data_IF_319759655938
#
_entry.id   IF_319759655938
#
_cell.length_a   1.000
_cell.length_b   1.000
_cell.length_c   1.000
_cell.angle_alpha   90.00
_cell.angle_beta   90.00
_cell.angle_gamma   90.00
#
_symmetry.space_group_name_H-M   'P 1'
#
loop_
_entity.id
_entity.type
_entity.pdbx_description
1 polymer ?
#
# COMPACT_ATOMS: atom_id res chain seq x y z
N UNK A 1 17.39 1.07 18.86
CA UNK A 1 18.35 1.34 18.10
C UNK A 1 20.14 1.08 18.68
N UNK A 2 20.42 -0.14 19.51
CA UNK A 2 21.35 -1.04 19.45
C UNK A 2 21.94 -1.77 18.06
N UNK A 3 20.70 -2.07 17.25
CA UNK A 3 20.98 -2.54 16.10
C UNK A 3 22.12 -1.93 14.98
N UNK A 4 21.82 -0.48 15.26
CA UNK A 4 22.49 0.83 14.10
C UNK A 4 23.83 1.27 14.52
N UNK A 5 23.20 1.08 16.08
CA UNK A 5 25.17 1.17 17.00
C UNK A 5 26.02 0.17 16.23
N UNK A 6 25.80 -0.86 16.72
CA UNK A 6 26.15 -2.28 16.14
C UNK A 6 26.64 -2.35 14.88
N UNK A 7 25.85 -1.90 13.90
CA UNK A 7 25.91 -1.80 12.05
C UNK A 7 26.65 -0.59 12.22
N UNK A 8 27.12 0.28 13.23
CA UNK A 8 28.16 1.17 12.90
C UNK A 8 29.57 0.82 13.29
N UNK A 9 29.45 0.14 14.39
CA UNK A 9 30.66 -1.08 14.53
C UNK A 9 31.07 -1.69 14.05
N UNK A 10 30.46 -2.48 13.26
CA UNK A 10 31.16 -3.35 12.16
C UNK A 10 31.30 -2.65 10.49
N UNK A 11 31.48 -1.34 10.86
CA UNK A 11 32.03 -0.64 9.27
C UNK A 11 33.77 -0.75 9.40
N UNK A 12 34.12 -0.76 8.07
CA UNK A 12 33.74 -1.16 6.97
C UNK A 12 33.35 -2.46 7.15
N UNK A 13 33.82 -4.06 7.47
CA UNK A 13 33.28 -4.96 7.19
C UNK A 13 31.63 -5.14 6.72
N UNK A 14 31.01 -4.75 7.31
CA UNK A 14 28.99 -4.58 6.58
C UNK A 14 29.00 -4.03 5.65
N UNK A 15 29.99 -3.21 5.00
CA UNK A 15 29.59 -2.21 3.43
C UNK A 15 28.73 -2.52 2.65
N UNK A 16 28.56 -4.02 2.68
CA UNK A 16 27.90 -4.44 1.35
C UNK A 16 26.31 -4.54 1.85
N UNK A 17 26.16 -4.93 3.26
CA UNK A 17 24.83 -4.58 3.51
C UNK A 17 23.79 -3.77 3.57
N UNK A 18 24.74 -2.60 3.60
CA UNK A 18 24.11 -1.14 3.31
C UNK A 18 24.31 -0.45 1.88
N UNK A 19 24.97 -1.20 1.11
CA UNK A 19 25.26 -0.95 -0.56
C UNK A 19 24.05 -0.45 -0.91
N UNK A 20 22.95 -0.89 -1.01
CA UNK A 20 21.61 -0.66 -1.36
C UNK A 20 21.05 0.67 -0.69
N UNK A 21 21.26 0.99 0.21
CA UNK A 21 20.86 1.74 1.05
C UNK A 21 21.42 3.68 0.70
N UNK A 22 20.95 3.80 -0.80
CA UNK A 22 22.04 4.97 -1.11
C UNK A 22 20.69 5.84 -2.28
N UNK A 23 20.63 6.57 -2.80
CA UNK A 23 19.76 7.67 -3.83
C UNK A 23 19.57 6.22 -5.04
N UNK A 24 18.66 5.66 -5.28
CA UNK A 24 18.20 4.71 -6.30
C UNK A 24 17.52 5.49 -7.47
N UNK A 25 17.49 5.28 -8.95
CA UNK A 25 16.78 5.52 -9.89
C UNK A 25 15.01 6.03 -9.54
N UNK A 26 15.19 7.43 -9.43
CA UNK A 26 13.62 7.79 -10.09
C UNK A 26 13.05 8.65 -11.11
N UNK A 27 11.96 8.81 -11.44
CA UNK A 27 12.11 9.46 -12.51
C UNK A 27 12.17 10.92 -12.86
N UNK A 28 12.40 11.94 -11.53
CA UNK A 28 12.63 12.95 -11.96
C UNK A 28 13.96 13.27 -11.26
N UNK A 29 14.72 14.19 -11.83
CA UNK A 29 15.72 15.04 -11.27
C UNK A 29 15.75 15.50 -9.79
N UNK A 30 14.44 15.93 -9.43
CA UNK A 30 14.41 16.71 -8.35
C UNK A 30 12.35 16.65 -7.87
N UNK A 31 12.46 16.96 -6.42
CA UNK A 31 11.08 16.87 -6.40
C UNK A 31 10.55 17.86 -7.03
N UNK A 32 10.96 19.10 -7.66
CA UNK A 32 10.40 20.40 -8.29
C UNK A 32 10.56 19.97 -9.85
N UNK A 33 11.01 19.30 -10.44
CA UNK A 33 10.41 18.64 -11.48
C UNK A 33 9.16 17.53 -11.90
N UNK A 34 8.93 17.51 -11.00
CA UNK A 34 7.80 16.32 -10.80
C UNK A 34 6.45 17.61 -11.69
N UNK A 35 5.81 17.45 -12.51
CA UNK A 35 4.81 18.43 -12.94
C UNK A 35 3.84 18.41 -12.32
N UNK A 36 2.94 17.72 -11.08
CA UNK A 36 1.52 17.86 -10.27
C UNK A 36 2.93 18.64 -9.36
N UNK A 37 3.86 19.59 -8.54
CA UNK A 37 4.75 20.16 -7.86
C UNK A 37 5.25 21.58 -8.17
N UNK A 38 5.35 21.28 -9.93
CA UNK A 38 6.89 22.15 -10.47
C UNK A 38 5.75 23.39 -10.86
N UNK A 39 6.42 24.38 -10.39
CA UNK A 39 5.71 26.09 -10.60
C UNK A 39 4.88 26.23 -9.10
N UNK A 40 4.10 24.86 -8.16
CA UNK A 40 3.41 25.63 -7.03
C UNK A 40 4.16 25.52 -6.12
N UNK A 41 5.75 25.27 -6.07
CA UNK A 41 6.52 24.52 -5.32
C UNK A 41 7.87 25.44 -5.38
N UNK A 42 8.75 26.30 -4.39
CA UNK A 42 10.05 26.76 -4.86
C UNK A 42 11.39 26.11 -3.80
N UNK A 43 12.41 26.19 -4.26
CA UNK A 43 13.22 26.14 -3.58
C UNK A 43 13.30 26.67 -1.88
N UNK A 44 12.85 27.74 -1.82
CA UNK A 44 12.89 28.28 -0.34
C UNK A 44 11.41 28.44 0.22
N UNK A 45 11.33 28.58 1.92
CA UNK A 45 9.97 28.51 2.48
C UNK A 45 9.66 29.79 2.61
N UNK A 46 8.23 29.83 2.26
CA UNK A 46 7.59 31.20 2.94
C UNK A 46 7.63 31.74 4.08
N UNK A 47 8.69 32.17 4.42
CA UNK A 47 8.62 32.65 5.89
C UNK A 47 7.74 33.34 6.61
N UNK A 48 6.80 33.81 5.19
CA UNK A 48 6.24 35.19 5.97
C UNK A 48 4.72 35.18 5.86
N UNK A 49 4.45 33.57 7.44
CA UNK A 49 3.50 33.21 7.66
C UNK A 49 3.10 32.02 6.94
N UNK A 50 3.66 31.41 5.53
CA UNK A 50 2.81 30.82 4.33
C UNK A 50 4.13 29.40 4.19
N UNK A 51 5.27 29.30 5.53
CA UNK A 51 5.81 28.03 5.32
C UNK A 51 5.35 26.70 5.35
N UNK A 52 4.12 26.14 6.20
CA UNK A 52 3.11 24.90 5.71
C UNK A 52 2.68 24.82 4.54
N UNK A 53 2.14 26.00 3.90
CA UNK A 53 1.77 26.07 2.52
C UNK A 53 2.37 26.06 1.16
N UNK A 54 3.93 26.05 1.39
CA UNK A 54 5.35 26.11 0.42
C UNK A 54 6.08 25.27 0.61
N UNK A 55 5.61 23.95 1.78
CA UNK A 55 6.25 22.97 1.93
C UNK A 55 5.77 21.81 1.14
N UNK A 56 6.50 20.79 0.43
CA UNK A 56 6.45 19.76 -0.26
C UNK A 56 6.20 18.90 1.05
N UNK A 57 4.87 17.85 0.96
CA UNK A 57 5.19 16.35 2.09
C UNK A 57 5.79 15.48 1.24
N UNK A 58 6.39 14.59 1.80
CA UNK A 58 6.76 13.21 0.91
C UNK A 58 5.75 12.22 0.44
N UNK A 59 4.58 12.29 0.60
CA UNK A 59 3.41 11.70 -0.26
C UNK A 59 2.72 12.45 -0.97
N UNK A 60 3.05 14.11 -0.77
CA UNK A 60 2.51 14.57 -1.88
C UNK A 60 3.70 14.10 -3.47
N UNK A 61 4.89 13.82 -3.75
CA UNK A 61 6.03 13.40 -4.55
C UNK A 61 5.04 11.93 -5.17
N UNK A 62 4.64 11.16 -4.38
CA UNK A 62 4.23 9.73 -5.03
C UNK A 62 2.73 10.35 -5.34
N UNK A 63 2.20 11.33 -4.62
CA UNK A 63 0.58 11.74 -5.73
C UNK A 63 0.94 12.47 -6.75
N UNK A 64 1.49 12.95 -6.82
CA UNK A 64 2.00 14.11 -8.01
C UNK A 64 2.76 12.81 -9.43
N UNK A 65 3.24 11.45 -9.16
CA UNK A 65 3.98 10.73 -10.32
C UNK A 65 2.90 10.24 -10.74
N UNK A 66 1.66 9.73 -9.34
CA UNK A 66 0.63 9.14 -10.50
C UNK A 66 0.01 10.16 -10.54
N UNK A 67 -0.69 11.28 -10.37
CA UNK A 67 -1.18 12.21 -11.21
C UNK A 67 -0.72 12.57 -12.75
N UNK A 68 0.85 12.47 -12.91
CA UNK A 68 1.20 11.89 -14.52
C UNK A 68 0.91 11.21 -15.78
N UNK A 69 0.77 9.56 -14.56
CA UNK A 69 0.03 8.84 -15.48
C UNK A 69 -1.38 9.23 -15.72
N UNK A 70 -2.13 9.21 -14.43
CA UNK A 70 -3.62 9.32 -14.95
C UNK A 70 -3.95 11.07 -15.62
N UNK A 71 -3.06 11.73 -15.92
CA UNK A 71 -3.76 12.89 -16.76
C UNK A 71 -3.24 12.72 -17.88
N UNK A 72 -2.13 11.74 -18.22
CA UNK A 72 -2.25 11.16 -19.90
C UNK A 72 -3.25 9.98 -20.46
N UNK A 73 -3.82 9.82 -19.46
CA UNK A 73 -4.59 7.82 -19.55
C UNK A 73 -3.74 7.01 -19.70
N UNK A 74 -2.27 7.01 -18.99
CA UNK A 74 -1.85 5.76 -18.59
C UNK A 74 -2.26 4.91 -17.45
N UNK A 75 -1.85 3.44 -17.87
CA UNK A 75 -2.59 3.13 -16.38
C UNK A 75 -1.08 2.82 -15.38
N UNK A 76 -1.65 3.36 -14.38
CA UNK A 76 -0.54 3.40 -13.39
C UNK A 76 0.03 2.37 -12.72
N UNK A 77 1.58 2.34 -12.95
CA UNK A 77 1.75 0.82 -12.70
C UNK A 77 2.08 0.50 -10.83
N UNK A 78 2.20 -0.74 -10.55
CA UNK A 78 1.85 -1.53 -9.63
C UNK A 78 2.51 -1.02 -8.21
N UNK A 79 4.25 -0.43 -8.55
CA UNK A 79 4.87 0.16 -7.56
C UNK A 79 4.43 1.18 -7.33
N UNK A 80 3.91 1.88 -8.06
CA UNK A 80 3.14 3.35 -7.65
C UNK A 80 1.64 3.39 -7.04
N UNK A 81 1.50 2.68 -7.22
CA UNK A 81 -0.48 1.93 -6.64
C UNK A 81 0.19 1.45 -5.15
N UNK A 82 0.53 0.70 -5.34
CA UNK A 82 1.51 -0.21 -3.49
C UNK A 82 2.63 0.17 -3.24
N UNK A 83 3.21 1.83 -3.22
CA UNK A 83 4.46 1.72 -2.53
C UNK A 83 4.84 1.85 -1.19
N UNK A 84 6.05 1.06 -1.01
CA UNK A 84 6.50 0.60 0.26
C UNK A 84 5.74 -0.26 0.87
N UNK A 85 5.26 -1.70 0.71
CA UNK A 85 4.97 -2.19 1.15
C UNK A 85 5.17 -3.03 2.62
N UNK A 86 4.23 -2.56 3.50
CA UNK A 86 4.29 -3.19 5.02
C UNK A 86 4.77 -4.83 5.00
N UNK A 87 5.54 -4.99 6.52
CA UNK A 87 5.69 -6.27 6.65
C UNK A 87 4.11 -7.56 6.10
N UNK A 88 3.28 -7.05 7.08
CA UNK A 88 1.91 -7.41 6.72
C UNK A 88 1.66 -7.97 5.58
N UNK A 89 1.77 -7.42 4.18
CA UNK A 89 2.32 -7.70 2.88
C UNK A 89 2.52 -9.47 3.15
N UNK A 90 3.52 -9.83 3.39
CA UNK A 90 4.11 -10.99 3.49
C UNK A 90 3.14 -12.07 4.81
N UNK A 91 2.41 -11.52 5.56
CA UNK A 91 2.40 -12.17 6.39
C UNK A 91 2.89 -12.10 7.56
N UNK A 92 3.82 -11.01 7.97
CA UNK A 92 4.77 -10.68 8.93
C UNK A 92 4.16 -9.71 9.90
N UNK A 93 4.20 -9.50 11.40
CA UNK A 93 4.08 -8.34 12.22
C UNK A 93 5.55 -8.00 12.87
N UNK A 94 6.35 -7.23 13.17
CA UNK A 94 7.47 -6.66 13.72
C UNK A 94 7.49 -6.15 14.88
N UNK A 95 7.57 -6.25 16.03
CA UNK A 95 8.01 -5.42 17.46
C UNK A 95 8.57 -3.69 17.15
N UNK A 96 7.97 -2.68 17.89
CA UNK A 96 7.91 -1.64 17.47
C UNK A 96 8.72 -1.36 18.44
N UNK A 97 9.45 -2.27 19.70
CA UNK A 97 10.74 -1.64 20.26
C UNK A 97 12.00 -2.21 19.99
N UNK A 98 11.67 -3.40 19.10
CA UNK A 98 13.12 -4.81 18.84
C UNK A 98 13.47 -4.09 17.68
N UNK A 99 14.86 -4.65 17.46
CA UNK A 99 15.44 -4.77 15.97
C UNK A 99 14.82 -6.22 15.07
N UNK A 100 13.81 -5.40 13.96
CA UNK A 100 13.26 -6.70 13.19
C UNK A 100 13.19 -7.50 13.80
N UNK A 101 12.24 -7.86 14.78
CA UNK A 101 12.20 -9.20 15.72
C UNK A 101 10.43 -9.21 15.47
N UNK A 102 10.06 -10.66 14.42
CA UNK A 102 8.91 -10.77 14.58
C UNK A 102 7.66 -11.24 15.27
N UNK A 103 6.79 -10.26 15.92
CA UNK A 103 5.68 -10.47 16.84
C UNK A 103 5.03 -10.97 16.51
N UNK A 104 4.36 -11.65 15.29
CA UNK A 104 3.65 -12.66 14.78
C UNK A 104 3.77 -12.91 13.46
N UNK A 105 3.66 -14.41 12.75
CA UNK A 105 3.43 -14.87 11.45
C UNK A 105 2.26 -15.49 11.15
N UNK A 106 1.17 -14.81 10.09
CA UNK A 106 0.08 -15.55 9.62
C UNK A 106 -0.25 -16.48 8.96
N UNK A 107 -0.30 -17.55 9.60
CA UNK A 107 -0.86 -19.06 9.26
C UNK A 107 -0.82 -19.11 7.95
N UNK A 108 -0.68 -19.94 7.40
CA UNK A 108 -0.90 -19.99 5.57
C UNK A 108 -0.41 -18.65 4.54
N UNK A 109 0.46 -17.43 4.96
CA UNK A 109 1.27 -16.77 4.45
C UNK A 109 2.36 -17.31 3.96
N UNK A 110 3.26 -16.62 2.79
CA UNK A 110 4.16 -17.07 2.38
C UNK A 110 5.87 -16.64 3.42
N UNK A 111 5.52 -15.67 4.33
CA UNK A 111 6.50 -15.73 5.50
C UNK A 111 5.94 -17.16 6.52
N UNK A 112 4.97 -17.54 6.43
CA UNK A 112 4.79 -19.40 7.08
C UNK A 112 5.28 -20.25 6.29
N UNK A 113 5.24 -20.48 4.84
CA UNK A 113 5.48 -21.14 4.22
C UNK A 113 7.52 -21.19 4.61
N UNK A 114 7.78 -20.26 4.38
CA UNK A 114 9.29 -20.05 4.65
C UNK A 114 9.87 -20.38 5.82
N UNK A 115 8.79 -20.82 6.84
CA UNK A 115 8.92 -21.08 7.81
C UNK A 115 9.59 -20.15 8.90
N UNK A 116 9.64 -19.18 8.99
CA UNK A 116 9.59 -18.20 9.61
C UNK A 116 8.52 -18.07 10.81
N UNK A 117 8.80 -17.66 12.03
CA UNK A 117 8.22 -17.84 13.32
C UNK A 117 7.79 -16.48 14.70
N UNK A 118 7.36 -16.19 15.28
CA UNK A 118 6.97 -15.32 16.00
C UNK A 118 8.34 -15.75 16.88
N UNK A 119 9.28 -14.28 17.60
CA UNK A 119 10.22 -14.67 18.19
C UNK A 119 12.01 -14.56 16.81
N UNK A 120 11.50 -14.65 15.44
CA UNK A 120 12.52 -14.87 14.88
C UNK A 120 13.28 -13.17 14.80
N UNK A 121 14.54 -13.00 14.94
CA UNK A 121 15.23 -11.52 14.57
C UNK A 121 15.55 -11.55 13.14
N UNK A 122 15.07 -10.85 12.20
CA UNK A 122 15.73 -10.44 11.05
C UNK A 122 16.99 -10.11 11.16
N UNK A 123 17.86 -10.40 10.17
CA UNK A 123 19.69 -9.54 10.18
C UNK A 123 19.35 -9.18 8.42
N UNK A 124 19.14 -9.49 7.42
CA UNK A 124 18.84 -8.83 6.42
C UNK A 124 17.82 -9.58 5.01
N UNK A 125 17.27 -8.80 4.52
CA UNK A 125 16.24 -8.95 3.33
C UNK A 125 16.77 -8.70 2.06
N UNK A 126 17.06 -9.45 0.98
CA UNK A 126 17.57 -9.58 -0.11
C UNK A 126 19.36 -8.78 0.23
N UNK A 127 19.60 -9.52 1.11
CA UNK A 127 20.70 -8.96 1.48
C UNK A 127 21.43 -7.46 1.86
N UNK A 128 20.40 -6.79 2.22
CA UNK A 128 20.51 -5.63 2.86
C UNK A 128 19.83 -5.67 4.44
N UNK A 129 20.36 -4.98 5.57
CA UNK A 129 20.57 -4.85 6.82
C UNK A 129 19.14 -4.65 7.15
N UNK A 130 18.62 -5.41 8.09
CA UNK A 130 17.53 -4.63 9.05
C UNK A 130 17.77 -4.16 10.03
N UNK A 131 16.99 -2.82 10.26
CA UNK A 131 17.10 -2.48 11.85
C UNK A 131 15.69 -2.28 12.34
N UNK A 132 14.70 -1.90 11.65
CA UNK A 132 13.57 -1.79 11.57
C UNK A 132 12.05 -2.41 10.61
N UNK A 133 10.72 -2.66 10.28
CA UNK A 133 10.10 -2.78 9.56
C UNK A 133 9.97 -1.81 8.23
N UNK A 134 10.92 -0.42 8.26
CA UNK A 134 10.63 0.48 7.51
C UNK A 134 11.94 0.30 6.36
N UNK A 135 12.67 -0.44 6.95
CA UNK A 135 13.61 -1.03 6.67
C UNK A 135 13.53 -2.70 5.24
N UNK A 136 12.80 -3.11 5.69
CA UNK A 136 12.02 -4.19 5.31
C UNK A 136 10.79 -3.89 3.74
N UNK A 137 10.28 -2.65 4.33
CA UNK A 137 9.12 -1.86 3.43
C UNK A 137 10.18 -1.32 2.05
N UNK A 138 11.32 -0.90 2.67
CA UNK A 138 12.31 -0.12 1.57
C UNK A 138 12.72 -1.36 0.67
N UNK A 139 12.78 -3.14 1.54
CA UNK A 139 13.75 -3.51 0.35
C UNK A 139 12.47 -4.10 -0.21
N UNK A 140 11.22 -4.15 0.11
CA UNK A 140 9.67 -4.67 -0.50
C UNK A 140 9.62 -4.11 -1.54
N UNK A 141 9.99 -2.56 -1.44
CA UNK A 141 9.46 -1.84 -2.43
C UNK A 141 10.32 -1.68 -3.70
N UNK A 142 11.59 -2.39 -3.57
CA UNK A 142 12.51 -2.56 -4.52
C UNK A 142 12.65 -4.27 -5.18
N UNK A 143 11.91 -5.02 -4.66
CA UNK A 143 11.61 -6.06 -4.76
C UNK A 143 10.67 -6.44 -6.05
N UNK A 144 11.35 -7.40 -7.52
CA UNK A 144 10.54 -7.39 -8.26
C UNK A 144 9.05 -8.31 -8.33
N UNK A 145 8.40 -7.72 -9.56
CA UNK A 145 6.75 -8.49 -9.03
C UNK A 145 6.59 -10.18 -9.20
N UNK A 146 7.79 -10.62 -8.82
CA UNK A 146 7.68 -12.16 -8.43
C UNK A 146 9.45 -12.48 -8.14
N UNK A 147 9.45 -13.53 -7.50
CA UNK A 147 11.03 -14.20 -7.02
C UNK A 147 11.21 -14.62 -5.87
N UNK A 148 12.48 -15.48 -5.28
CA UNK A 148 12.94 -15.58 -4.25
C UNK A 148 13.27 -14.45 -3.27
N UNK A 149 12.70 -13.96 -1.69
CA UNK A 149 13.07 -13.07 -1.27
C UNK A 149 13.98 -13.56 -0.24
N UNK A 150 15.54 -13.93 -0.37
CA UNK A 150 16.24 -14.42 0.73
C UNK A 150 15.89 -13.47 2.03
N UNK A 151 15.85 -14.26 3.11
CA UNK A 151 16.23 -13.85 4.64
C UNK A 151 16.79 -14.14 5.08
N UNK A 152 18.19 -13.70 6.20
CA UNK A 152 18.78 -13.89 6.72
C UNK A 152 17.78 -13.96 8.46
N UNK A 153 18.06 -14.22 9.51
CA UNK A 153 17.21 -13.95 10.85
C UNK A 153 18.17 -14.89 11.84
N UNK A 154 18.11 -14.68 12.95
CA UNK A 154 18.37 -15.62 14.11
C UNK A 154 16.99 -16.02 14.94
N UNK A 155 17.23 -17.32 15.38
CA UNK A 155 16.30 -17.89 16.05
C UNK A 155 17.24 -18.86 17.09
N UNK A 156 17.16 -18.54 18.54
CA UNK A 156 17.94 -18.86 19.62
C UNK A 156 19.05 -18.41 19.56
N UNK A 157 19.72 -17.83 19.05
CA UNK A 157 20.61 -17.21 18.99
C UNK A 157 21.70 -18.04 17.56
N UNK A 158 21.14 -18.73 16.95
CA UNK A 158 21.50 -19.62 15.85
C UNK A 158 21.48 -18.36 14.57
N UNK A 159 22.56 -18.45 13.82
CA UNK A 159 22.10 -17.41 12.65
C UNK A 159 21.26 -18.21 11.34
N UNK A 160 20.45 -18.30 10.67
CA UNK A 160 19.70 -19.37 9.85
C UNK A 160 19.02 -18.01 8.34
N UNK A 161 19.11 -18.78 7.23
CA UNK A 161 18.48 -18.64 6.22
C UNK A 161 17.19 -19.10 5.33
N UNK A 162 16.28 -18.38 4.79
CA UNK A 162 15.08 -19.02 4.25
C UNK A 162 14.41 -18.01 2.66
N UNK A 163 14.33 -18.53 2.15
CA UNK A 163 14.12 -17.90 0.89
C UNK A 163 12.07 -18.05 0.87
N UNK A 164 11.66 -16.48 0.84
CA UNK A 164 10.14 -16.37 0.46
C UNK A 164 10.01 -16.39 -1.06
N UNK A 165 9.36 -17.09 -1.06
CA UNK A 165 8.66 -17.10 -3.13
C UNK A 165 7.61 -16.05 -2.77
N UNK A 166 8.02 -15.22 -3.50
CA UNK A 166 6.89 -13.81 -4.26
C UNK A 166 6.17 -14.65 -5.33
N UNK A 167 4.86 -15.18 -5.23
CA UNK A 167 3.89 -15.17 -6.65
C UNK A 167 4.43 -13.52 -7.59
N UNK A 168 3.94 -13.60 -8.58
CA UNK A 168 3.12 -12.38 -9.42
C UNK A 168 2.43 -11.96 -8.83
N UNK A 169 2.61 -10.19 -9.09
CA UNK A 169 1.87 -9.08 -7.99
C UNK A 169 1.78 -9.68 -6.25
N UNK A 170 2.38 -10.34 -5.75
CA UNK A 170 2.31 -10.39 -4.22
C UNK A 170 2.20 -8.65 -3.55
N UNK A 171 2.65 -7.61 -4.41
CA UNK A 171 2.79 -6.18 -3.63
C UNK A 171 1.20 -6.05 -3.36
N UNK A 172 0.14 -6.43 -4.70
CA UNK A 172 -1.22 -5.83 -4.42
C UNK A 172 -2.02 -5.95 -3.50
N UNK A 173 -1.35 -7.00 -2.51
CA UNK A 173 -1.67 -7.38 -0.62
C UNK A 173 -1.45 -6.56 0.19
N UNK A 174 -0.60 -5.35 -0.16
CA UNK A 174 -0.11 -4.24 1.08
C UNK A 174 -1.56 -3.46 1.06
N UNK A 175 -1.82 -3.67 1.97
CA UNK A 175 -3.10 -2.29 2.69
C UNK A 175 -2.23 -0.78 2.29
N UNK A 176 -3.04 -0.10 1.45
CA UNK A 176 -3.22 1.29 0.98
C UNK A 176 -3.82 1.77 1.63
N UNK A 177 -5.57 1.50 2.02
CA UNK A 177 -6.46 2.03 2.58
C UNK A 177 -6.54 3.01 3.50
N UNK A 178 -5.40 2.89 4.76
CA UNK A 178 -4.82 3.33 5.61
C UNK A 178 -3.88 4.84 5.34
N UNK A 179 -3.12 4.75 4.04
CA UNK A 179 -2.28 6.22 3.17
C UNK A 179 -2.80 7.12 3.17
N UNK A 180 -2.99 8.15 3.46
CA UNK A 180 -2.85 9.54 3.11
C UNK A 180 -3.16 9.59 1.80
N UNK A 181 -1.76 9.31 1.19
CA UNK A 181 -2.05 9.55 -0.67
C UNK A 181 -2.66 8.23 -1.45
N UNK A 182 -4.01 7.55 -0.28
CA UNK A 182 -4.95 7.01 -1.34
C UNK A 182 -6.03 7.96 -1.54
N UNK A 183 -6.28 8.85 -0.38
CA UNK A 183 -7.47 9.71 -0.80
C UNK A 183 -7.64 10.30 -1.97
N UNK A 184 -6.29 10.45 -3.08
CA UNK A 184 -6.37 10.70 -4.58
C UNK A 184 -6.70 9.44 -5.38
N UNK A 185 -6.24 8.13 -4.83
CA UNK A 185 -6.98 7.24 -5.80
C UNK A 185 -7.87 6.55 -5.14
N UNK A 186 -8.90 7.29 -4.28
CA UNK A 186 -10.48 6.80 -3.97
C UNK A 186 -10.91 8.18 -5.45
N UNK A 187 -10.67 9.02 -5.25
CA UNK A 187 -10.85 10.59 -5.79
C UNK A 187 -11.29 10.06 -7.69
N UNK A 188 -10.28 9.32 -7.97
CA UNK A 188 -9.75 8.82 -9.44
C UNK A 188 -10.78 7.40 -9.42
N UNK A 189 -10.68 6.25 -8.92
CA UNK A 189 -11.13 5.13 -9.20
C UNK A 189 -12.20 5.00 -8.22
N UNK A 190 -12.46 5.14 -7.10
CA UNK A 190 -13.79 4.71 -6.72
C UNK A 190 -14.88 5.68 -6.35
N UNK A 191 -14.15 6.75 -7.06
CA UNK A 191 -15.46 8.25 -6.92
C UNK A 191 -15.88 8.63 -5.50
N UNK A 192 -14.44 8.49 -5.15
CA UNK A 192 -14.54 9.07 -3.40
C UNK A 192 -15.39 8.56 -2.91
N UNK A 193 -15.13 7.23 -2.43
CA UNK A 193 -15.86 6.28 -1.65
C UNK A 193 -14.79 5.78 -0.52
N UNK A 194 -14.63 5.93 0.26
CA UNK A 194 -13.69 4.99 1.14
C UNK A 194 -14.43 3.81 2.08
N UNK A 195 -13.97 2.56 1.68
CA UNK A 195 -14.27 1.39 1.91
C UNK A 195 -13.64 0.76 3.34
N UNK A 196 -13.91 0.06 4.03
CA UNK A 196 -13.94 -0.80 4.47
C UNK A 196 -14.01 -2.27 4.13
N UNK A 197 -12.76 -3.86 4.41
CA UNK A 197 -13.54 -4.63 4.56
C UNK A 197 -13.71 -5.20 5.97
N UNK A 198 -14.77 -5.82 5.85
CA UNK A 198 -15.78 -5.86 7.24
C UNK A 198 -14.65 -7.25 7.71
N UNK A 199 -14.80 -7.50 8.88
CA UNK A 199 -14.13 -8.90 9.41
C UNK A 199 -14.79 -9.83 10.04
N UNK A 200 -13.90 -10.74 10.13
CA UNK A 200 -15.02 -12.15 10.11
C UNK A 200 -16.29 -12.08 11.24
N UNK A 201 -16.19 -11.45 12.50
CA UNK A 201 -16.99 -11.37 12.93
C UNK A 201 -18.28 -10.32 12.79
N UNK A 202 -18.19 -8.99 12.23
CA UNK A 202 -19.01 -8.21 11.52
C UNK A 202 -19.91 -8.94 10.18
N UNK A 203 -18.80 -9.89 9.33
CA UNK A 203 -19.94 -10.58 8.32
C UNK A 203 -20.66 -11.62 9.05
N UNK A 204 -20.04 -12.56 9.83
CA UNK A 204 -20.91 -13.58 10.73
C UNK A 204 -22.13 -12.90 10.84
N UNK A 205 -22.41 -11.81 11.52
CA UNK A 205 -23.34 -10.96 12.41
C UNK A 205 -24.10 -10.33 11.34
N UNK A 206 -23.62 -10.26 10.46
CA UNK A 206 -24.42 -9.80 9.33
C UNK A 206 -25.12 -10.83 8.12
N UNK A 207 -24.81 -11.92 8.71
CA UNK A 207 -25.21 -13.30 7.64
C UNK A 207 -24.26 -13.20 6.16
N UNK A 208 -23.27 -12.96 6.45
CA UNK A 208 -22.39 -12.42 5.07
C UNK A 208 -21.58 -13.70 5.24
N UNK A 209 -20.83 -14.37 3.57
CA UNK A 209 -20.15 -15.09 3.20
C UNK A 209 -18.58 -14.57 3.67
N UNK A 210 -17.54 -15.81 4.41
CA UNK A 210 -16.21 -15.03 4.64
C UNK A 210 -15.37 -14.91 3.62
N UNK A 211 -15.54 -15.46 2.50
CA UNK A 211 -14.75 -15.31 1.16
C UNK A 211 -15.32 -14.28 -0.12
N UNK A 212 -16.33 -13.77 0.16
CA UNK A 212 -17.24 -12.55 -0.71
C UNK A 212 -16.59 -11.41 -0.44
N UNK A 213 -17.03 -10.31 -1.56
CA UNK A 213 -16.41 -9.10 -1.34
C UNK A 213 -17.84 -8.64 -0.31
N UNK A 214 -17.59 -7.60 0.30
CA UNK A 214 -18.06 -6.93 1.64
C UNK A 214 -17.17 -5.43 2.15
N UNK A 215 -17.29 -4.70 1.41
CA UNK A 215 -16.64 -3.74 1.56
C UNK A 215 -18.07 -2.67 1.87
N UNK A 216 -17.69 -2.31 3.41
CA UNK A 216 -18.34 -1.17 4.10
C UNK A 216 -17.94 0.18 3.67
N UNK A 217 -18.99 0.86 3.24
CA UNK A 217 -18.84 2.55 2.87
C UNK A 217 -18.59 3.28 4.00
N UNK A 218 -17.61 3.73 4.34
CA UNK A 218 -17.45 4.52 5.58
C UNK A 218 -17.88 5.68 5.06
N UNK A 219 -17.62 5.89 4.28
CA UNK A 219 -18.00 7.43 3.81
C UNK A 219 -17.68 7.47 2.15
N UNK A 220 -18.67 8.57 1.53
CA UNK A 220 -18.61 8.75 -0.04
C UNK A 220 -18.58 10.21 -0.17
N UNK A 221 -17.54 10.80 -0.63
CA UNK A 221 -16.99 12.30 -0.97
C UNK A 221 -17.90 13.21 -1.17
N UNK A 222 -18.08 14.32 -0.99
CA UNK A 222 -18.70 15.03 -1.86
C UNK A 222 -18.61 16.30 -2.85
N UNK A 223 -17.73 16.50 -3.12
CA UNK A 223 -16.75 17.69 -3.91
C UNK A 223 -15.73 17.30 -4.77
N UNK A 224 -15.85 17.76 -5.76
CA UNK A 224 -14.68 17.39 -7.10
C UNK A 224 -15.07 16.01 -7.70
N UNK A 225 -13.73 15.47 -8.08
CA UNK A 225 -13.75 13.96 -8.52
C UNK A 225 -14.60 13.06 -7.35
N UNK A 226 -14.23 13.45 -6.08
CA UNK A 226 -14.63 12.78 -4.88
C UNK A 226 -16.07 12.64 -4.74
N UNK A 227 -17.04 13.44 -5.58
CA UNK A 227 -18.53 13.41 -5.90
C UNK A 227 -19.42 12.67 -6.27
N UNK A 228 -17.67 11.54 -7.14
CA UNK A 228 -18.96 10.67 -8.56
C UNK A 228 -19.64 9.40 -8.08
N UNK A 229 -18.98 8.77 -7.23
CA UNK A 229 -20.08 7.63 -6.41
C UNK A 229 -21.24 8.51 -5.33
N UNK A 230 -21.11 9.16 -4.86
CA UNK A 230 -22.02 9.83 -4.17
C UNK A 230 -23.33 10.54 -5.59
N UNK A 231 -23.19 11.15 -6.26
CA UNK A 231 -23.68 11.61 -7.06
C UNK A 231 -24.43 10.35 -7.85
N UNK A 232 -23.79 9.21 -8.24
CA UNK A 232 -24.03 7.76 -8.41
C UNK A 232 -25.49 7.17 -7.48
N UNK A 233 -25.15 7.73 -6.48
CA UNK A 233 -26.65 7.25 -5.40
C UNK A 233 -26.17 6.23 -4.33
N UNK A 234 -24.58 6.11 -4.30
CA UNK A 234 -23.88 5.31 -3.15
C UNK A 234 -23.84 6.45 -1.87
N UNK A 235 -24.09 5.37 -0.96
CA UNK A 235 -24.52 6.25 0.49
C UNK A 235 -23.71 5.85 1.99
N UNK A 236 -23.48 6.16 2.57
CA UNK A 236 -22.83 5.34 3.88
C UNK A 236 -23.47 4.31 4.43
N UNK A 237 -22.96 3.02 5.23
CA UNK A 237 -23.43 2.18 5.47
C UNK A 237 -23.71 0.98 3.98
N UNK A 238 -23.74 1.46 3.20
CA UNK A 238 -23.71 0.65 1.86
C UNK A 238 -23.13 -0.54 1.81
N UNK A 239 -23.11 -1.67 1.73
CA UNK A 239 -21.90 -3.13 1.55
C UNK A 239 -21.79 -3.25 0.24
N UNK A 240 -20.67 -2.96 0.12
CA UNK A 240 -20.25 -3.37 -1.43
C UNK A 240 -20.00 -4.80 -1.71
N UNK A 241 -20.28 -5.19 -2.82
CA UNK A 241 -20.21 -7.17 -2.71
C UNK A 241 -20.17 -7.47 -4.36
N UNK A 242 -20.33 -6.14 -5.33
CA UNK A 242 -19.74 -6.83 -6.46
C UNK A 242 -18.92 -5.60 -7.26
N UNK A 243 -18.48 -6.01 -8.02
CA UNK A 243 -17.30 -4.34 -8.58
C UNK A 243 -17.19 -5.33 -10.15
N UNK A 244 -17.49 -4.68 -10.92
CA UNK A 244 -16.94 -5.27 -12.75
C UNK A 244 -17.10 -6.55 -12.70
N UNK A 245 -18.04 -7.45 -12.19
CA UNK A 245 -18.13 -8.42 -11.85
C UNK A 245 -17.54 -9.57 -11.16
N UNK A 246 -16.85 -8.83 -10.42
CA UNK A 246 -16.02 -9.87 -9.64
C UNK A 246 -16.25 -9.37 -7.90
N UNK A 247 -16.84 -10.80 -7.61
CA UNK A 247 -17.40 -10.82 -5.92
C UNK A 247 -16.83 -11.31 -4.85
N UNK A 248 -15.15 -11.81 -5.54
CA UNK A 248 -14.49 -12.31 -4.51
C UNK A 248 -13.92 -11.33 -3.60
N UNK A 249 -13.41 -11.62 -2.02
CA UNK A 249 -13.34 -10.93 -1.15
C UNK A 249 -11.82 -10.36 -1.55
N UNK A 250 -11.77 -8.98 -1.30
CA UNK A 250 -10.94 -8.07 -1.87
C UNK A 250 -10.88 -7.20 -0.84
N UNK A 251 -9.66 -6.60 -0.60
CA UNK A 251 -9.36 -5.55 0.64
C UNK A 251 -9.93 -4.03 -0.96
N UNK A 252 -10.11 -2.90 -0.09
CA UNK A 252 -9.98 -1.48 -0.36
C UNK A 252 -8.89 -1.24 -1.64
N UNK A 253 -7.72 -2.00 -0.85
CA UNK A 253 -6.82 -1.14 -1.89
C UNK A 253 -6.52 -2.05 -3.08
N UNK A 254 -6.59 -3.35 -2.93
CA UNK A 254 -7.37 -4.28 -3.85
C UNK A 254 -8.02 -4.23 -5.24
N UNK A 255 -9.31 -3.40 -4.83
CA UNK A 255 -10.34 -2.47 -5.21
C UNK A 255 -10.06 -1.61 -6.14
N UNK A 256 -9.27 -0.83 -5.54
CA UNK A 256 -8.41 0.64 -6.03
C UNK A 256 -7.46 0.12 -6.97
N UNK A 257 -6.29 -0.59 -6.70
CA UNK A 257 -5.50 -0.63 -7.54
C UNK A 257 -5.74 -2.08 -8.95
N UNK A 258 -6.94 -2.67 -9.26
CA UNK A 258 -7.35 -3.35 -10.32
C UNK A 258 -7.63 -2.01 -11.30
N UNK A 259 -9.00 -1.71 -10.97
CA UNK A 259 -9.59 -0.03 -11.33
C UNK A 259 -8.60 0.72 -12.15
N UNK A 260 -7.29 1.32 -11.13
CA UNK A 260 -6.36 2.31 -11.88
C UNK A 260 -5.46 1.62 -12.80
N UNK A 261 -5.37 -0.18 -13.17
CA UNK A 261 -4.88 -0.83 -14.16
C UNK A 261 -5.41 -1.05 -14.89
N UNK A 262 -6.58 -1.35 -15.01
CA UNK A 262 -7.87 -1.38 -16.31
C UNK A 262 -9.05 -0.52 -16.58
N UNK A 263 -8.65 0.52 -15.58
CA UNK A 263 -10.06 1.39 -16.65
C UNK A 263 -9.45 2.68 -16.82
N UNK A 264 -9.77 3.59 -17.83
CA UNK A 264 -9.51 4.62 -17.62
C UNK A 264 -10.45 5.43 -17.91
N UNK A 265 -10.25 7.09 -17.49
CA UNK A 265 -11.11 8.22 -17.57
C UNK A 265 -12.57 7.84 -18.44
N UNK A 266 -13.21 8.38 -17.64
CA UNK A 266 -14.36 8.07 -18.51
C UNK A 266 -15.20 6.86 -18.38
N UNK A 267 -14.59 5.73 -18.34
CA UNK A 267 -15.26 4.21 -17.97
C UNK A 267 -16.01 4.33 -17.05
N UNK A 268 -17.14 3.75 -17.09
CA UNK A 268 -18.53 3.63 -16.21
C UNK A 268 -18.24 2.31 -15.48
N UNK A 269 -18.00 2.12 -14.49
CA UNK A 269 -17.41 1.08 -13.24
C UNK A 269 -18.71 0.68 -12.37
N UNK A 270 -19.09 -0.61 -12.90
CA UNK A 270 -20.61 -1.12 -12.56
C UNK A 270 -20.42 -1.76 -11.18
N UNK A 271 -21.58 -1.50 -9.95
CA UNK A 271 -21.37 -2.25 -8.73
C UNK A 271 -22.72 -2.87 -8.17
N UNK A 272 -22.33 -3.47 -7.63
CA UNK A 272 -23.33 -4.19 -6.82
C UNK A 272 -23.46 -3.70 -4.82
N UNK A 273 -24.31 -2.84 -4.61
CA UNK A 273 -24.47 -2.25 -2.72
C UNK A 273 -25.52 -2.96 -2.13
N UNK A 274 -25.15 -3.97 -1.19
CA UNK A 274 -26.43 -3.95 -0.15
C UNK A 274 -26.78 -3.48 0.49
N UNK A 275 -28.08 -2.47 0.34
CA UNK A 275 -28.91 -1.75 1.26
C UNK A 275 -30.43 -2.00 1.81
N UNK A 276 -30.50 -1.74 3.04
CA UNK A 276 -31.66 -2.14 3.75
C UNK A 276 -32.09 -3.87 3.26
N UNK A 277 -31.24 -4.25 3.10
CA UNK A 277 -31.43 -6.17 2.83
C UNK A 277 -31.89 -6.19 1.53
N UNK A 278 -31.73 -5.12 0.84
CA UNK A 278 -32.30 -4.79 -0.81
C UNK A 278 -30.44 -4.86 -1.50
N UNK A 279 -30.27 -5.66 -2.93
CA UNK A 279 -29.42 -5.42 -3.63
C UNK A 279 -29.62 -4.16 -4.62
N UNK A 280 -28.80 -3.21 -4.77
CA UNK A 280 -28.79 -2.46 -5.57
C UNK A 280 -27.74 -2.19 -6.57
N UNK A 281 -27.99 -2.10 -7.93
CA UNK A 281 -26.89 -1.86 -9.14
C UNK A 281 -26.60 -0.44 -9.08
N UNK A 282 -25.37 -0.24 -8.90
CA UNK A 282 -24.93 1.43 -8.91
C UNK A 282 -23.36 1.39 -9.94
N UNK A 283 -23.34 2.58 -10.61
CA UNK A 283 -22.48 2.79 -11.20
C UNK A 283 -22.16 3.68 -11.26
N UNK A 284 -20.90 4.21 -11.25
CA UNK A 284 -19.73 5.62 -11.34
C UNK A 284 -18.86 5.63 -12.56
N UNK A 285 -18.37 7.03 -13.09
CA UNK A 285 -17.39 6.94 -13.99
C UNK A 285 -15.70 7.02 -13.55
N UNK A 286 -15.00 6.14 -13.58
CA UNK A 286 -13.81 6.70 -13.91
C UNK A 286 -12.98 8.55 -13.46
N UNK A 287 -12.60 9.20 -13.01
CA UNK A 287 -12.66 10.48 -12.99
C UNK A 287 -11.73 11.09 -14.04
#
# INVERSE_FOLDING_TARGET
>A
MESILEAHRQYPENKASLAGKQSGTFPYKSTLAIPGLSGKYGLQLDWNGKVVPSCVHCHQINDAVRDTYHKKGEAIPDEWIYPWPQPETLGLSLTPDRAATLASVTPGSWAARAGLQPGDTLLTAAGQLLASSADLSWVLHRMAESGPLTVEYTREGQRKQTDLQLPNGWRRHSDIGRRVGTWQLRGIASGGLFLEDLDDAARRTRGLAPDRMALLVKHAGEYGQHAAAKKAGFRKEDILVEVEGASARKSEGQVLGELLRTKKRGDLIRAKVLRDSQTLELAWPMQ
#
